data_IF_065352896754
#
_entry.id   IF_065352896754
#
_cell.length_a   1.000
_cell.length_b   1.000
_cell.length_c   1.000
_cell.angle_alpha   90.00
_cell.angle_beta   90.00
_cell.angle_gamma   90.00
#
_symmetry.space_group_name_H-M   'P 1'
#
loop_
_entity.id
_entity.type
_entity.pdbx_description
1 polymer ?
#
# COMPACT_ATOMS: atom_id res chain seq x y z
N UNK A 1 14.34 -2.54 -25.20
CA UNK A 1 12.93 -2.76 -24.80
C UNK A 1 13.72 -3.30 -23.12
N UNK A 2 13.10 -2.28 -22.50
CA UNK A 2 13.35 -2.51 -20.79
C UNK A 2 12.90 -4.00 -20.25
N UNK A 3 14.21 -4.85 -19.78
CA UNK A 3 14.02 -6.27 -18.99
C UNK A 3 12.70 -6.51 -18.21
N UNK A 4 11.93 -6.66 -18.65
CA UNK A 4 10.19 -6.95 -17.78
C UNK A 4 10.98 -7.68 -16.72
N UNK A 5 11.50 -8.32 -16.69
CA UNK A 5 11.47 -9.21 -15.89
C UNK A 5 12.51 -9.00 -14.70
N UNK A 6 13.54 -7.91 -15.39
CA UNK A 6 14.49 -7.09 -14.25
C UNK A 6 13.88 -6.13 -13.67
N UNK A 7 12.67 -5.79 -13.94
CA UNK A 7 11.36 -4.87 -13.26
C UNK A 7 10.62 -5.24 -12.12
N UNK A 8 10.72 -7.09 -12.42
CA UNK A 8 9.84 -7.81 -11.92
C UNK A 8 10.69 -8.18 -10.74
N UNK A 9 11.86 -8.97 -10.65
CA UNK A 9 12.64 -8.97 -9.54
C UNK A 9 13.29 -8.18 -9.03
N UNK A 10 13.84 -6.73 -9.41
CA UNK A 10 13.73 -5.39 -8.23
C UNK A 10 12.27 -5.23 -7.47
N UNK A 11 11.31 -5.66 -7.76
CA UNK A 11 10.09 -5.48 -7.09
C UNK A 11 9.26 -6.20 -5.84
N UNK A 12 10.09 -7.65 -6.72
CA UNK A 12 10.07 -8.89 -5.64
C UNK A 12 11.01 -8.54 -4.37
N UNK A 13 12.29 -8.23 -5.47
CA UNK A 13 13.73 -8.02 -4.06
C UNK A 13 13.07 -6.94 -2.71
N UNK A 14 12.05 -6.00 -3.53
CA UNK A 14 11.56 -5.00 -2.18
C UNK A 14 10.23 -5.68 -1.59
N UNK A 15 9.61 -6.86 -1.61
CA UNK A 15 8.73 -7.31 -1.27
C UNK A 15 9.19 -8.17 -0.58
N UNK A 16 10.21 -9.02 -0.74
CA UNK A 16 10.92 -9.73 -0.19
C UNK A 16 11.90 -9.42 1.18
N UNK A 17 12.47 -8.29 1.12
CA UNK A 17 13.00 -7.30 2.26
C UNK A 17 11.99 -7.34 3.19
N UNK A 18 10.52 -6.56 2.89
CA UNK A 18 9.51 -6.64 3.74
C UNK A 18 9.11 -7.80 4.77
N UNK A 19 9.00 -9.03 3.74
CA UNK A 19 8.71 -10.47 4.72
C UNK A 19 9.99 -10.76 5.51
N UNK A 20 11.15 -10.63 5.20
CA UNK A 20 12.05 -11.34 6.03
C UNK A 20 12.65 -10.59 6.45
N UNK A 21 12.00 -9.31 6.89
CA UNK A 21 12.47 -8.28 7.53
C UNK A 21 11.89 -8.48 9.29
N UNK A 22 12.38 -8.50 9.76
CA UNK A 22 11.78 -8.94 11.26
C UNK A 22 11.85 -7.99 11.90
N UNK A 23 10.90 -7.44 12.87
CA UNK A 23 10.62 -7.10 13.73
C UNK A 23 11.36 -7.32 15.18
N UNK A 24 12.74 -6.43 15.44
CA UNK A 24 13.02 -7.19 16.53
C UNK A 24 11.78 -7.04 18.23
N UNK A 25 12.08 -7.93 19.00
CA UNK A 25 11.04 -7.82 20.01
C UNK A 25 11.05 -6.51 20.97
N UNK A 26 11.84 -4.92 20.41
CA UNK A 26 11.41 -4.14 21.35
C UNK A 26 10.39 -3.46 19.88
N UNK A 27 10.01 -3.95 19.09
CA UNK A 27 9.27 -2.82 18.17
C UNK A 27 10.42 -1.98 17.03
N UNK A 28 11.60 -2.04 17.21
CA UNK A 28 12.81 -1.42 16.51
C UNK A 28 12.70 -2.30 15.21
N UNK A 29 12.57 -1.99 13.99
CA UNK A 29 12.55 -3.04 12.62
C UNK A 29 14.29 -3.83 12.49
N UNK A 30 14.36 -5.38 12.66
CA UNK A 30 15.38 -5.61 12.52
C UNK A 30 16.31 -5.25 11.01
N UNK A 31 17.61 -5.43 11.53
CA UNK A 31 18.49 -5.61 10.60
C UNK A 31 18.28 -5.73 9.27
N UNK A 32 18.22 -4.93 8.35
CA UNK A 32 17.61 -5.87 6.76
C UNK A 32 18.72 -6.55 6.62
N UNK A 33 18.52 -7.17 5.41
CA UNK A 33 19.57 -8.57 4.59
C UNK A 33 21.14 -7.60 4.78
N UNK A 34 21.80 -9.14 5.52
CA UNK A 34 22.96 -8.92 5.19
C UNK A 34 23.21 -8.98 3.42
N UNK A 35 24.73 -8.24 3.00
CA UNK A 35 25.29 -8.28 1.74
C UNK A 35 25.05 -9.95 1.43
N UNK A 36 24.99 -11.03 1.66
CA UNK A 36 25.44 -11.78 1.73
C UNK A 36 23.97 -12.94 2.13
N UNK A 37 23.15 -12.64 2.17
CA UNK A 37 21.78 -12.80 1.88
C UNK A 37 20.99 -12.13 0.90
N UNK A 38 21.12 -10.87 0.27
CA UNK A 38 21.03 -10.13 -0.42
C UNK A 38 21.45 -10.68 -1.28
N UNK A 39 22.62 -10.83 -2.22
CA UNK A 39 23.11 -11.79 -3.31
C UNK A 39 22.36 -13.09 -3.52
N UNK A 40 22.45 -13.79 -2.21
CA UNK A 40 21.81 -15.23 -2.25
C UNK A 40 20.70 -15.34 -2.86
N UNK A 41 19.34 -14.30 -1.80
CA UNK A 41 18.15 -14.09 -2.38
C UNK A 41 17.88 -13.39 -3.86
N UNK A 42 18.93 -12.72 -4.31
CA UNK A 42 18.95 -11.92 -6.09
C UNK A 42 19.03 -13.73 -6.75
N UNK A 43 20.32 -14.56 -6.63
CA UNK A 43 20.70 -15.43 -7.10
C UNK A 43 18.96 -16.63 -7.55
N UNK A 44 18.89 -16.75 -5.76
CA UNK A 44 17.62 -17.88 -5.70
C UNK A 44 16.49 -17.38 -6.09
N UNK A 45 16.03 -15.76 -6.96
CA UNK A 45 15.47 -15.48 -7.65
C UNK A 45 15.41 -15.36 -9.46
N UNK A 46 16.04 -15.63 -9.46
CA UNK A 46 17.11 -15.68 -11.07
C UNK A 46 16.83 -17.49 -10.90
N UNK A 47 17.13 -18.20 -10.45
CA UNK A 47 16.94 -19.49 -10.48
C UNK A 47 16.03 -20.33 -10.38
N UNK A 48 14.38 -19.59 -9.65
CA UNK A 48 12.86 -19.74 -9.45
C UNK A 48 12.58 -19.76 -10.69
N UNK A 49 13.43 -18.33 -11.75
CA UNK A 49 12.67 -18.05 -12.76
C UNK A 49 12.81 -19.32 -13.88
N UNK A 50 14.16 -18.96 -13.86
CA UNK A 50 14.87 -20.29 -14.79
C UNK A 50 14.04 -21.58 -14.86
N UNK A 51 14.13 -21.95 -13.55
CA UNK A 51 13.20 -23.25 -13.43
C UNK A 51 12.36 -23.30 -13.82
N UNK A 52 11.49 -21.75 -14.24
CA UNK A 52 10.29 -22.49 -14.56
C UNK A 52 10.08 -22.09 -16.16
N UNK A 53 11.39 -21.75 -16.71
CA UNK A 53 11.68 -21.42 -17.92
C UNK A 53 11.39 -19.99 -18.39
N UNK A 54 11.75 -19.32 -17.44
CA UNK A 54 11.56 -17.97 -17.75
C UNK A 54 12.65 -16.91 -17.58
N UNK A 55 13.23 -16.94 -18.88
CA UNK A 55 14.94 -16.38 -19.22
C UNK A 55 15.03 -14.26 -19.25
N UNK A 56 15.97 -13.90 -19.47
CA UNK A 56 16.42 -12.37 -20.11
C UNK A 56 15.47 -12.59 -21.61
N UNK A 57 15.31 -13.87 -22.33
CA UNK A 57 14.52 -13.45 -23.62
C UNK A 57 12.85 -13.53 -23.38
N UNK A 58 12.14 -12.31 -24.11
CA UNK A 58 10.72 -11.93 -23.67
C UNK A 58 9.59 -13.03 -24.11
N UNK A 59 10.21 -14.44 -25.29
CA UNK A 59 9.62 -15.36 -25.65
C UNK A 59 9.26 -16.24 -24.43
N UNK A 60 10.03 -16.43 -23.56
CA UNK A 60 9.68 -16.82 -22.46
C UNK A 60 9.13 -16.26 -21.49
N UNK A 61 8.58 -15.54 -21.38
CA UNK A 61 7.38 -14.91 -20.72
C UNK A 61 5.86 -15.30 -20.52
N UNK A 62 5.67 -16.15 -21.15
CA UNK A 62 4.58 -16.47 -22.03
C UNK A 62 4.20 -17.84 -21.10
N UNK A 63 5.78 -18.22 -20.28
CA UNK A 63 5.07 -19.72 -19.48
C UNK A 63 4.52 -19.22 -17.86
N UNK A 64 4.04 -20.53 -16.94
CA UNK A 64 3.56 -19.91 -15.92
C UNK A 64 4.38 -19.50 -14.71
N UNK A 65 4.26 -18.24 -14.17
CA UNK A 65 5.08 -17.61 -13.32
C UNK A 65 5.22 -18.52 -11.96
N UNK A 66 6.48 -19.12 -11.32
CA UNK A 66 6.69 -19.14 -10.04
C UNK A 66 6.02 -18.41 -9.08
N UNK A 67 5.95 -19.34 -8.19
CA UNK A 67 5.17 -19.16 -7.23
C UNK A 67 6.40 -19.48 -5.96
N UNK A 68 5.97 -18.63 -4.51
CA UNK A 68 6.50 -18.35 -3.30
C UNK A 68 7.10 -20.07 -2.73
N UNK A 69 6.03 -21.07 -2.93
CA UNK A 69 6.62 -22.06 -2.87
C UNK A 69 7.73 -22.85 -3.73
N UNK A 70 7.72 -22.34 -4.84
CA UNK A 70 8.75 -22.75 -5.91
C UNK A 70 10.17 -21.94 -5.69
N UNK A 71 10.11 -20.55 -4.92
CA UNK A 71 11.05 -19.68 -4.74
C UNK A 71 11.86 -20.35 -3.00
N UNK A 72 10.91 -20.79 -2.27
CA UNK A 72 11.28 -21.56 -0.94
C UNK A 72 12.05 -22.70 -1.31
N UNK A 73 11.53 -23.25 -2.48
CA UNK A 73 12.51 -24.75 -3.04
C UNK A 73 13.74 -24.49 -3.22
N UNK A 74 13.63 -23.57 -4.12
CA UNK A 74 14.95 -23.32 -4.69
C UNK A 74 16.08 -22.81 -3.42
N UNK A 75 15.78 -21.72 -2.55
CA UNK A 75 16.37 -20.99 -1.50
C UNK A 75 17.00 -22.23 -0.57
N UNK A 76 15.71 -23.48 -0.68
CA UNK A 76 16.55 -24.71 0.51
C UNK A 76 17.22 -25.27 0.29
N UNK A 77 17.64 -25.65 -1.26
CA UNK A 77 18.24 -26.23 -1.78
C UNK A 77 19.61 -25.24 -2.28
N UNK A 78 19.43 -24.47 -2.08
CA UNK A 78 20.96 -23.41 -2.57
C UNK A 78 22.23 -23.89 -1.23
N UNK A 79 22.91 -23.53 -1.59
CA UNK A 79 24.23 -23.22 -1.25
C UNK A 79 23.98 -21.96 0.41
N UNK A 80 25.48 -21.36 0.49
CA UNK A 80 25.47 -19.94 1.84
C UNK A 80 24.56 -19.74 2.77
N UNK A 81 23.81 -18.92 2.39
CA UNK A 81 22.85 -18.20 3.52
C UNK A 81 21.06 -19.00 2.95
N UNK A 82 21.20 -19.38 1.69
CA UNK A 82 20.07 -19.65 1.25
C UNK A 82 18.78 -20.69 2.09
N UNK A 83 19.45 -21.97 2.92
CA UNK A 83 18.53 -22.67 3.56
C UNK A 83 17.63 -21.59 5.00
N UNK A 84 18.50 -20.35 5.63
CA UNK A 84 18.12 -19.99 6.33
C UNK A 84 17.41 -18.72 5.92
N UNK A 85 17.41 -18.26 4.79
CA UNK A 85 16.21 -17.21 4.54
C UNK A 85 14.96 -18.17 3.56
N UNK A 86 15.12 -19.58 3.21
CA UNK A 86 13.88 -20.17 3.40
C UNK A 86 13.03 -20.57 4.32
N UNK A 87 14.22 -21.13 5.38
CA UNK A 87 13.40 -20.38 6.84
C UNK A 87 12.65 -19.60 7.32
N UNK A 88 12.92 -18.53 6.94
CA UNK A 88 12.62 -17.07 7.21
C UNK A 88 11.54 -17.11 6.61
N UNK A 89 11.36 -17.39 5.68
CA UNK A 89 9.83 -17.75 4.47
C UNK A 89 8.83 -18.68 4.99
N UNK A 90 9.18 -19.71 5.38
CA UNK A 90 8.27 -20.70 5.58
C UNK A 90 6.84 -20.52 6.26
N UNK A 91 7.14 -19.21 7.11
CA UNK A 91 5.60 -18.69 7.72
C UNK A 91 4.34 -18.45 6.13
N UNK A 92 4.80 -17.82 5.36
CA UNK A 92 4.55 -17.77 4.10
C UNK A 92 4.14 -18.27 2.71
N UNK A 93 4.81 -20.15 3.03
CA UNK A 93 4.80 -20.98 1.45
C UNK A 93 4.26 -21.90 2.56
N UNK A 94 4.66 -22.51 3.46
CA UNK A 94 4.21 -23.88 4.06
C UNK A 94 3.44 -23.44 5.61
N UNK A 95 3.48 -22.32 5.93
CA UNK A 95 3.48 -22.15 7.68
C UNK A 95 1.71 -21.62 7.52
N UNK A 96 1.60 -20.58 8.54
CA UNK A 96 0.42 -19.62 8.52
C UNK A 96 -0.25 -18.87 7.80
N UNK A 97 0.40 -18.15 6.65
CA UNK A 97 0.24 -17.21 5.65
C UNK A 97 0.46 -18.04 4.63
N UNK A 98 0.76 -19.10 4.52
CA UNK A 98 0.43 -20.13 2.90
C UNK A 98 -0.29 -19.99 1.75
N UNK A 99 -1.79 -19.92 2.44
CA UNK A 99 -3.24 -19.35 1.95
C UNK A 99 -3.26 -18.27 1.10
N UNK A 100 -2.26 -17.21 1.50
CA UNK A 100 -2.59 -15.78 1.17
C UNK A 100 -1.30 -15.81 0.08
N UNK A 101 -0.37 -16.56 0.30
CA UNK A 101 1.04 -16.11 -0.48
C UNK A 101 1.66 -17.22 -1.42
N UNK A 102 1.26 -18.25 -1.34
CA UNK A 102 1.85 -19.79 -1.70
C UNK A 102 1.04 -20.03 -3.39
N UNK A 103 0.17 -18.97 -3.63
CA UNK A 103 -0.93 -19.59 -4.83
C UNK A 103 -0.97 -18.90 -6.15
N UNK A 104 -0.99 -19.26 -6.86
CA UNK A 104 -1.33 -18.47 -8.36
C UNK A 104 -2.59 -17.16 -8.03
N UNK A 105 -1.77 -16.07 -8.80
CA UNK A 105 -2.68 -15.05 -8.23
C UNK A 105 -4.65 -15.18 -8.96
N UNK A 106 -4.99 -14.88 -8.73
CA UNK A 106 -6.69 -15.02 -8.37
C UNK A 106 -7.48 -13.36 -8.63
N UNK A 107 -6.67 -12.35 -8.51
CA UNK A 107 -7.14 -11.01 -8.95
C UNK A 107 -7.68 -10.92 -10.29
N UNK A 108 -9.26 -10.25 -9.71
CA UNK A 108 -9.30 -10.33 -11.43
C UNK A 108 -9.88 -8.35 -11.00
N UNK A 109 -8.96 -7.40 -11.68
CA UNK A 109 -9.01 -6.27 -11.36
C UNK A 109 -9.50 -5.12 -12.77
N UNK A 110 -10.02 -5.75 -14.00
CA UNK A 110 -11.01 -5.68 -15.03
C UNK A 110 -12.41 -4.65 -14.70
N UNK A 111 -12.40 -4.39 -13.58
CA UNK A 111 -13.99 -3.51 -13.26
C UNK A 111 -13.37 -1.63 -13.12
N UNK A 112 -13.78 -1.56 -13.65
CA UNK A 112 -13.81 0.44 -13.43
C UNK A 112 -13.84 1.34 -11.90
N UNK A 113 -14.18 0.04 -10.56
CA UNK A 113 -14.04 0.64 -9.84
C UNK A 113 -13.06 -1.10 -8.94
N UNK A 114 -11.98 -0.98 -8.20
CA UNK A 114 -11.66 -2.13 -7.61
C UNK A 114 -11.45 -1.61 -5.81
N UNK A 115 -12.10 -2.35 -5.14
CA UNK A 115 -11.08 -2.09 -3.89
C UNK A 115 -10.57 -3.12 -3.51
N UNK A 116 -9.49 -2.77 -2.59
CA UNK A 116 -8.86 -4.12 -2.30
C UNK A 116 -9.16 -3.88 -0.68
N UNK A 117 -9.57 -5.05 -0.07
CA UNK A 117 -9.97 -4.60 1.67
C UNK A 117 -8.96 -5.50 2.40
N UNK A 118 -8.10 -4.75 3.31
CA UNK A 118 -7.07 -5.58 3.97
C UNK A 118 -7.44 -5.28 5.33
N UNK A 119 -8.49 -4.81 5.66
CA UNK A 119 -8.67 -4.51 7.26
C UNK A 119 -8.96 -5.48 8.27
N UNK A 120 -9.26 -6.73 7.69
CA UNK A 120 -8.95 -8.04 8.06
C UNK A 120 -7.82 -8.78 8.23
N UNK A 121 -6.99 -8.30 7.78
CA UNK A 121 -5.29 -9.01 7.65
C UNK A 121 -4.72 -8.79 9.22
N UNK A 122 -3.92 -9.21 9.81
CA UNK A 122 -2.89 -8.84 10.83
C UNK A 122 -2.33 -7.75 10.59
N UNK A 123 -1.70 -7.22 11.62
CA UNK A 123 -0.87 -5.36 11.52
C UNK A 123 0.33 -5.92 11.01
N UNK A 124 0.94 -7.41 10.88
CA UNK A 124 2.42 -7.68 10.64
C UNK A 124 2.16 -7.88 8.97
N UNK A 125 0.79 -8.27 8.45
CA UNK A 125 0.93 -8.33 7.04
C UNK A 125 0.27 -7.29 6.29
N UNK A 126 -0.28 -6.63 6.95
CA UNK A 126 -1.09 -5.26 6.11
C UNK A 126 0.33 -4.78 5.41
N UNK A 127 1.43 -4.03 6.03
CA UNK A 127 2.38 -3.25 4.71
C UNK A 127 2.72 -4.59 3.46
N UNK A 128 2.72 -5.40 3.75
CA UNK A 128 3.07 -6.35 2.86
C UNK A 128 2.01 -6.42 1.43
N UNK A 129 0.81 -6.75 2.32
CA UNK A 129 -0.36 -6.66 1.13
C UNK A 129 -0.23 -5.38 0.40
N UNK A 130 -0.29 -4.23 1.11
CA UNK A 130 -0.25 -3.21 0.55
C UNK A 130 0.45 -2.99 -0.67
N UNK A 131 1.96 -3.37 -0.36
CA UNK A 131 3.13 -3.43 -1.28
C UNK A 131 2.92 -4.13 -2.44
N UNK A 132 2.25 -5.48 -2.35
CA UNK A 132 1.56 -6.21 -3.55
C UNK A 132 0.73 -5.56 -4.42
N UNK A 133 -0.34 -5.00 -3.64
CA UNK A 133 -1.19 -4.18 -4.07
C UNK A 133 -0.86 -3.35 -4.83
N UNK A 134 -0.34 -2.16 -4.54
CA UNK A 134 0.11 -1.03 -4.59
C UNK A 134 1.40 -1.47 -6.40
N UNK A 135 2.28 -2.21 -6.18
CA UNK A 135 2.98 -3.00 -7.15
C UNK A 135 2.07 -3.43 -8.55
N UNK A 136 1.13 -4.37 -8.07
CA UNK A 136 0.25 -5.10 -9.04
C UNK A 136 -0.42 -3.90 -9.82
N UNK A 137 -0.81 -2.74 -8.98
CA UNK A 137 -1.88 -1.39 -10.33
C UNK A 137 -0.57 -0.40 -10.49
N UNK A 138 0.96 -0.35 -9.86
CA UNK A 138 1.46 -0.54 -10.92
C UNK A 138 2.56 -0.62 -12.43
N UNK A 139 2.25 -1.79 -12.11
CA UNK A 139 2.54 -2.52 -13.26
C UNK A 139 1.23 -2.18 -14.25
N UNK A 140 0.11 -2.56 -13.96
CA UNK A 140 -0.92 -2.32 -14.79
C UNK A 140 -1.19 -0.78 -15.41
N UNK A 141 -1.06 0.09 -14.70
CA UNK A 141 -0.48 1.25 -14.73
C UNK A 141 0.65 1.70 -15.93
N UNK A 142 1.51 1.33 -15.66
CA UNK A 142 2.73 1.36 -16.57
C UNK A 142 2.72 0.93 -18.06
N UNK A 143 1.93 -0.30 -18.09
CA UNK A 143 1.53 -1.23 -19.38
C UNK A 143 0.12 -0.57 -20.44
N UNK A 144 -0.75 -0.13 -19.32
CA UNK A 144 -2.07 -0.06 -20.13
C UNK A 144 -2.13 1.66 -19.88
N UNK A 145 -1.58 2.73 -20.92
CA UNK A 145 -2.56 3.80 -20.61
C UNK A 145 -3.86 4.52 -20.52
N UNK A 146 -4.36 4.76 -19.49
CA UNK A 146 -5.61 4.89 -18.80
C UNK A 146 -5.33 5.99 -17.53
N UNK A 147 -6.33 7.12 -17.84
CA UNK A 147 -6.57 7.81 -16.59
C UNK A 147 -7.34 6.71 -15.33
N UNK A 148 -6.45 6.77 -14.70
CA UNK A 148 -7.14 6.08 -12.79
C UNK A 148 -7.24 6.99 -11.42
N UNK A 149 -7.39 6.84 -10.77
CA UNK A 149 -6.96 7.11 -9.68
C UNK A 149 -6.79 6.16 -8.35
N UNK A 150 -5.75 6.55 -8.32
CA UNK A 150 -5.14 5.34 -6.75
C UNK A 150 -5.53 6.30 -5.39
N UNK A 151 -6.63 5.75 -4.62
CA UNK A 151 -6.61 5.79 -3.32
C UNK A 151 -5.75 4.87 -2.05
N UNK A 152 -5.12 5.82 -1.44
CA UNK A 152 -4.30 4.83 -0.70
C UNK A 152 -4.69 5.28 1.13
N UNK A 153 -5.67 4.57 1.66
CA UNK A 153 -5.98 4.77 3.22
C UNK A 153 -5.05 4.23 4.04
N UNK A 154 -4.52 4.48 5.24
CA UNK A 154 -4.02 4.28 5.92
C UNK A 154 -2.22 4.36 5.60
N UNK A 155 -2.12 5.32 4.48
CA UNK A 155 -1.10 5.62 4.35
C UNK A 155 0.10 5.26 4.64
N UNK A 156 -0.02 5.74 6.28
CA UNK A 156 0.99 6.32 7.16
C UNK A 156 1.66 4.88 7.47
N UNK A 157 0.97 3.60 7.41
CA UNK A 157 1.18 2.55 7.58
C UNK A 157 2.47 1.39 6.56
N UNK A 158 2.93 2.03 5.38
CA UNK A 158 3.83 2.18 4.35
C UNK A 158 4.94 3.24 4.70
N UNK A 159 4.90 3.78 5.95
CA UNK A 159 5.76 4.81 6.15
C UNK A 159 6.98 4.32 7.27
N UNK A 160 6.20 2.71 7.50
CA UNK A 160 7.28 2.12 8.78
C UNK A 160 8.37 0.95 8.24
N UNK A 161 8.70 1.11 7.23
CA UNK A 161 9.17 0.28 6.39
C UNK A 161 10.11 1.53 5.14
N UNK A 162 11.32 1.53 5.02
CA UNK A 162 12.18 2.37 3.83
C UNK A 162 11.64 1.60 2.91
N UNK A 163 12.06 0.47 2.40
CA UNK A 163 11.12 0.23 0.99
C UNK A 163 9.77 0.14 0.50
N UNK A 164 8.35 -0.04 1.17
CA UNK A 164 7.29 0.33 1.27
C UNK A 164 7.09 2.09 1.11
N UNK A 165 8.30 2.60 1.91
CA UNK A 165 7.83 4.20 2.00
C UNK A 165 8.41 4.55 0.49
N UNK A 166 9.28 4.43 0.01
CA UNK A 166 10.50 4.62 -1.18
C UNK A 166 9.66 4.11 -2.36
N UNK A 167 8.67 3.18 -2.32
CA UNK A 167 8.20 2.83 -3.23
C UNK A 167 6.61 3.79 -3.26
N UNK A 168 5.89 3.64 -2.45
CA UNK A 168 5.42 4.58 -2.46
C UNK A 168 5.65 6.21 -2.95
N UNK A 169 6.28 6.72 -2.70
CA UNK A 169 7.09 8.21 -2.71
C UNK A 169 7.60 7.96 -4.59
N UNK A 170 8.23 6.71 -5.14
CA UNK A 170 8.70 7.01 -6.06
C UNK A 170 7.49 6.87 -7.21
N UNK A 171 6.22 6.28 -6.69
CA UNK A 171 5.37 5.88 -7.43
C UNK A 171 4.36 7.32 -7.82
N UNK A 172 4.24 7.96 -6.50
CA UNK A 172 3.58 9.56 -6.51
C UNK A 172 4.88 10.89 -7.25
N UNK A 173 5.95 10.02 -7.39
CA UNK A 173 6.78 11.22 -8.52
C UNK A 173 6.53 10.81 -9.64
N UNK A 174 6.02 9.99 -10.30
CA UNK A 174 5.75 8.88 -11.35
C UNK A 174 4.22 8.93 -12.10
N UNK A 175 3.89 8.74 -10.72
CA UNK A 175 1.96 8.96 -11.04
C UNK A 175 1.33 9.65 -12.39
N UNK A 176 1.81 11.15 -12.54
CA UNK A 176 1.00 12.17 -13.38
C UNK A 176 1.71 11.78 -14.78
N UNK A 177 3.07 10.92 -15.18
CA UNK A 177 3.09 10.46 -16.41
C UNK A 177 2.81 9.49 -16.99
N UNK A 178 1.69 8.70 -16.65
CA UNK A 178 0.99 7.13 -16.38
C UNK A 178 -0.23 7.77 -16.15
N UNK A 179 -0.77 9.07 -16.17
CA UNK A 179 -2.16 9.14 -16.00
C UNK A 179 -2.41 8.75 -14.79
N UNK A 180 -2.15 8.38 -13.62
CA UNK A 180 -2.56 8.42 -12.68
C UNK A 180 -2.71 9.55 -11.52
N UNK A 181 -3.85 9.74 -10.72
CA UNK A 181 -4.01 10.45 -9.55
C UNK A 181 -3.65 9.83 -8.29
N UNK A 182 -2.88 10.10 -7.60
CA UNK A 182 -2.80 9.37 -6.42
C UNK A 182 -2.89 10.36 -5.16
N UNK A 183 -3.68 9.50 -4.50
CA UNK A 183 -4.65 10.30 -3.11
C UNK A 183 -4.06 9.76 -1.73
N UNK A 184 -3.46 10.09 -0.89
CA UNK A 184 -2.92 9.20 0.39
C UNK A 184 -3.97 9.96 1.10
N UNK A 185 -4.11 9.03 2.44
CA UNK A 185 -5.55 9.08 3.05
C UNK A 185 -4.39 8.78 4.86
N UNK A 186 -4.22 9.50 5.94
CA UNK A 186 -3.53 9.26 6.79
C UNK A 186 -4.44 9.36 7.96
N UNK A 187 -4.79 8.78 9.18
CA UNK A 187 -5.04 9.54 10.44
C UNK A 187 -4.12 9.79 11.71
N UNK A 188 -2.63 9.19 11.20
CA UNK A 188 -1.62 9.16 11.78
C UNK A 188 -0.71 10.37 11.55
N UNK A 189 -0.60 11.51 11.64
CA UNK A 189 0.49 12.72 10.79
C UNK A 189 1.67 12.55 11.20
N UNK A 190 1.63 12.37 12.48
CA UNK A 190 3.04 11.93 13.32
C UNK A 190 3.92 11.06 12.69
N UNK A 191 3.83 9.44 12.76
CA UNK A 191 4.27 8.33 11.67
C UNK A 191 4.51 9.23 10.02
N UNK A 192 3.13 9.30 9.66
CA UNK A 192 3.43 9.91 8.55
C UNK A 192 4.39 10.94 8.13
N UNK A 193 4.70 12.06 9.01
CA UNK A 193 5.48 13.37 8.72
C UNK A 193 7.21 12.89 9.04
N UNK A 194 6.93 12.24 9.99
CA UNK A 194 8.57 11.56 10.70
C UNK A 194 9.03 10.80 9.68
N UNK A 195 8.38 10.29 8.58
CA UNK A 195 9.40 9.68 7.43
C UNK A 195 9.66 10.75 6.83
N UNK A 196 11.01 11.09 6.24
CA UNK A 196 11.18 12.07 4.65
C UNK A 196 10.83 11.47 3.89
N UNK A 197 10.04 10.18 3.51
CA UNK A 197 9.29 10.03 2.30
C UNK A 197 7.48 10.55 2.58
N UNK A 198 7.22 10.53 3.30
CA UNK A 198 5.96 11.35 4.07
C UNK A 198 6.08 12.30 3.61
N UNK A 199 6.96 13.15 4.24
CA UNK A 199 6.91 14.81 4.11
C UNK A 199 7.39 15.02 2.22
N UNK A 200 8.18 14.38 1.65
CA UNK A 200 8.46 14.61 0.33
C UNK A 200 7.01 14.66 -0.61
N UNK A 201 5.98 13.30 -0.13
CA UNK A 201 4.70 13.24 -0.78
C UNK A 201 4.05 14.77 -0.30
N UNK A 202 3.85 14.58 0.78
CA UNK A 202 2.92 15.47 0.83
C UNK A 202 3.47 16.86 0.42
N UNK A 203 4.66 17.37 0.03
CA UNK A 203 5.27 18.47 -0.51
C UNK A 203 5.09 18.26 -2.19
N UNK A 204 4.66 17.10 -2.88
CA UNK A 204 4.56 17.03 -3.87
C UNK A 204 3.04 16.73 -4.29
N UNK A 205 1.99 17.13 -3.33
CA UNK A 205 0.49 17.11 -3.56
C UNK A 205 0.31 18.41 -3.65
N UNK A 206 -0.81 18.45 -4.94
CA UNK A 206 -0.92 19.79 -5.39
C UNK A 206 -2.13 20.33 -4.78
N UNK A 207 -2.96 19.04 -4.24
CA UNK A 207 -4.12 19.19 -3.14
C UNK A 207 -3.48 18.64 -1.69
N UNK A 208 -4.31 19.23 -0.65
CA UNK A 208 -4.17 18.77 0.37
C UNK A 208 -5.44 19.30 1.29
N UNK A 209 -6.07 18.02 2.14
CA UNK A 209 -7.13 18.48 3.11
C UNK A 209 -7.15 17.77 4.40
N UNK A 210 -6.97 19.16 5.51
CA UNK A 210 -6.85 18.67 6.57
C UNK A 210 -7.68 18.87 7.40
N UNK A 211 -8.41 17.78 8.05
CA UNK A 211 -9.84 17.64 9.09
C UNK A 211 -9.31 17.91 10.47
N UNK A 212 -10.03 17.79 11.32
CA UNK A 212 -9.72 18.18 12.67
C UNK A 212 -8.83 17.22 12.98
N UNK A 213 -7.70 18.12 14.09
CA UNK A 213 -6.45 16.77 13.99
C UNK A 213 -6.64 17.37 15.77
N UNK A 214 -5.94 16.31 16.30
CA UNK A 214 -5.16 16.41 17.63
C UNK A 214 -4.66 17.54 17.94
N UNK A 215 -3.98 17.81 19.40
CA UNK A 215 -3.34 19.22 19.51
C UNK A 215 -2.02 18.97 19.31
N UNK A 216 -1.24 17.39 19.82
CA UNK A 216 -0.17 17.29 19.04
C UNK A 216 0.26 17.08 17.75
N UNK A 217 -0.96 16.71 16.88
CA UNK A 217 -0.54 16.91 15.58
C UNK A 217 -1.26 18.36 14.99
N UNK A 218 -1.37 19.14 15.01
CA UNK A 218 -1.65 20.38 14.98
C UNK A 218 -0.29 21.15 15.18
N UNK A 219 0.93 21.00 15.57
CA UNK A 219 1.75 21.60 15.78
C UNK A 219 3.03 21.45 14.95
N UNK A 220 2.89 19.84 14.39
CA UNK A 220 3.59 19.26 13.26
C UNK A 220 3.16 19.89 11.66
N UNK A 221 1.39 19.83 11.74
CA UNK A 221 0.90 20.40 10.92
C UNK A 221 1.30 21.87 10.46
N UNK A 222 1.50 22.46 11.68
CA UNK A 222 1.67 24.25 11.67
C UNK A 222 2.70 24.54 11.03
N UNK A 223 3.93 23.35 11.12
CA UNK A 223 4.93 23.96 10.52
C UNK A 223 5.14 23.60 9.19
N UNK A 224 4.79 22.21 8.78
CA UNK A 224 4.97 22.13 7.69
C UNK A 224 3.97 22.88 6.73
N UNK A 225 2.59 23.09 7.12
CA UNK A 225 1.81 24.09 6.04
C UNK A 225 1.70 25.51 6.27
N UNK A 226 2.65 26.43 7.32
CA UNK A 226 2.93 27.76 7.37
C UNK A 226 1.43 28.21 8.12
N UNK A 227 0.71 27.29 9.12
CA UNK A 227 -0.56 27.59 9.39
C UNK A 227 -0.70 29.04 10.38
N UNK A 228 -1.45 29.89 10.24
CA UNK A 228 -1.87 30.79 11.44
C UNK A 228 -2.04 29.92 12.34
N UNK A 229 -1.81 31.20 13.58
CA UNK A 229 -2.46 30.77 14.81
C UNK A 229 -3.63 30.74 14.89
N UNK A 230 -4.60 31.50 14.12
CA UNK A 230 -6.45 30.94 13.75
C UNK A 230 -6.37 29.80 13.75
N UNK A 231 -5.72 29.59 12.13
CA UNK A 231 -6.06 28.23 11.23
C UNK A 231 -5.79 27.19 12.37
N UNK A 232 -4.53 27.21 13.45
CA UNK A 232 -4.35 26.07 14.32
C UNK A 232 -5.05 25.74 15.17
N UNK A 233 -5.94 27.04 15.56
CA UNK A 233 -7.13 27.21 16.55
C UNK A 233 -8.14 26.16 16.22
N UNK A 234 -8.44 26.80 14.71
CA UNK A 234 -9.81 26.33 14.05
C UNK A 234 -9.41 24.69 13.53
N UNK A 235 -8.03 24.03 13.29
CA UNK A 235 -7.67 22.96 12.98
C UNK A 235 -8.03 21.66 14.13
N UNK A 236 -7.88 22.37 15.41
CA UNK A 236 -7.86 21.90 16.95
C UNK A 236 -9.44 21.59 17.13
N UNK A 237 -10.30 22.24 16.54
CA UNK A 237 -11.40 22.20 17.03
C UNK A 237 -13.18 22.20 15.55
N UNK A 238 -12.53 22.06 14.49
CA UNK A 238 -13.22 22.06 12.96
C UNK A 238 -14.41 20.41 13.75
N UNK A 239 -15.80 20.82 13.56
CA UNK A 239 -16.57 19.64 13.33
C UNK A 239 -16.40 18.82 12.44
N UNK A 240 -17.40 17.88 12.68
CA UNK A 240 -16.98 16.71 11.54
C UNK A 240 -17.40 17.45 10.00
N UNK A 241 -16.82 17.16 8.71
CA UNK A 241 -17.14 17.53 8.14
C UNK A 241 -16.39 19.30 7.31
N UNK A 242 -15.82 19.71 8.69
CA UNK A 242 -14.93 20.97 8.21
C UNK A 242 -13.69 20.79 8.12
N UNK A 243 -12.41 21.90 7.59
CA UNK A 243 -11.38 21.33 6.94
C UNK A 243 -10.65 22.66 6.46
N UNK A 244 -9.57 22.81 6.53
CA UNK A 244 -8.68 23.37 5.71
C UNK A 244 -8.26 22.88 3.96
N UNK A 245 -8.57 23.37 3.62
CA UNK A 245 -8.39 22.63 2.10
C UNK A 245 -7.16 23.83 0.66
N UNK A 246 -5.99 23.08 0.80
CA UNK A 246 -4.80 23.34 -0.19
C UNK A 246 -5.02 22.93 -1.36
N UNK A 247 -4.34 24.32 -2.32
CA UNK A 247 -4.84 24.08 -3.64
C UNK A 247 -3.48 25.01 -4.04
N UNK A 248 -2.39 24.50 -4.29
CA UNK A 248 -1.11 25.37 -4.57
C UNK A 248 -0.76 26.21 -3.26
N UNK A 249 -0.49 27.42 -3.35
CA UNK A 249 -0.35 28.55 -2.36
C UNK A 249 -1.44 28.93 -1.57
N UNK A 250 -2.74 28.08 -2.67
CA UNK A 250 -4.31 29.11 -2.04
C UNK A 250 -4.76 27.97 -1.11
N UNK A 251 -5.21 28.38 0.34
CA UNK A 251 -5.99 27.51 1.58
C UNK A 251 -7.49 27.99 1.27
N UNK A 252 -8.40 27.60 1.93
CA UNK A 252 -9.55 27.84 2.53
C UNK A 252 -10.15 27.06 3.34
N UNK A 253 -11.16 27.66 3.58
CA UNK A 253 -11.85 26.53 5.21
C UNK A 253 -12.91 25.82 4.10
N UNK A 254 -13.44 24.78 4.42
CA UNK A 254 -14.45 24.18 3.56
C UNK A 254 -15.31 22.99 4.59
N UNK A 255 -16.64 23.33 4.04
CA UNK A 255 -17.33 22.24 4.79
C UNK A 255 -18.07 21.45 3.81
N UNK A 256 -17.68 20.16 4.13
CA UNK A 256 -17.93 19.28 3.19
C UNK A 256 -19.57 18.44 3.87
N UNK A 257 -20.61 18.95 2.36
CA UNK A 257 -21.86 18.35 2.65
C UNK A 257 -21.69 16.75 2.00
N UNK A 258 -22.70 15.89 3.03
CA UNK A 258 -23.06 14.95 2.02
C UNK A 258 -24.49 15.01 2.04
N UNK A 259 -24.62 14.44 0.55
CA UNK A 259 -26.20 14.14 0.22
C UNK A 259 -26.52 13.11 1.24
N UNK A 260 -28.11 12.85 1.09
CA UNK A 260 -28.99 12.08 1.83
C UNK A 260 -28.19 10.50 1.24
N UNK A 261 -28.47 10.13 0.07
CA UNK A 261 -28.04 9.09 -0.90
C UNK A 261 -26.05 8.58 -0.45
N UNK A 262 -25.62 10.09 -0.34
CA UNK A 262 -24.20 9.22 0.06
C UNK A 262 -23.93 9.52 1.54
N UNK A 263 -24.98 9.85 2.17
CA UNK A 263 -24.80 9.94 4.01
C UNK A 263 -25.59 8.37 4.27
N UNK A 264 -26.07 7.64 3.38
CA UNK A 264 -26.40 6.18 3.39
C UNK A 264 -25.23 5.37 3.32
N UNK A 265 -24.68 5.86 2.05
CA UNK A 265 -23.11 4.84 1.92
C UNK A 265 -22.25 5.31 2.97
N UNK A 266 -21.92 6.02 3.72
CA UNK A 266 -20.50 6.82 4.05
C UNK A 266 -20.61 6.56 5.49
N UNK A 267 -22.16 5.81 6.02
CA UNK A 267 -22.31 6.07 7.32
C UNK A 267 -21.65 5.03 8.35
N UNK A 268 -21.12 5.07 9.62
CA UNK A 268 -19.82 3.75 10.18
C UNK A 268 -20.99 4.02 11.34
N UNK A 269 -22.54 4.52 11.58
CA UNK A 269 -22.86 4.08 12.84
C UNK A 269 -23.63 2.90 12.64
N UNK A 270 -23.06 1.89 13.89
CA UNK A 270 -23.99 0.75 14.00
C UNK A 270 -24.92 0.28 13.69
N UNK A 271 -26.06 1.19 14.44
CA UNK A 271 -27.47 1.51 14.53
C UNK A 271 -28.36 1.59 13.30
N UNK A 272 -27.91 2.78 12.49
CA UNK A 272 -27.90 3.17 10.91
C UNK A 272 -27.41 2.25 10.13
N UNK A 273 -26.59 1.79 10.47
CA UNK A 273 -25.85 0.45 9.31
C UNK A 273 -27.22 -0.61 9.39
N UNK A 274 -27.42 -0.86 10.61
CA UNK A 274 -28.34 -2.18 10.60
C UNK A 274 -30.04 -1.88 9.90
N UNK A 275 -30.45 -0.75 10.04
CA UNK A 275 -31.54 -0.22 9.69
C UNK A 275 -31.68 -0.40 8.13
N UNK A 276 -30.58 0.19 7.82
CA UNK A 276 -30.78 0.12 6.08
C UNK A 276 -30.23 -1.06 5.55
N UNK A 277 -29.27 -2.17 6.73
CA UNK A 277 -29.73 -3.96 6.07
C UNK A 277 -31.20 -4.52 6.23
N UNK A 278 -31.83 -4.25 7.17
CA UNK A 278 -33.33 -4.55 7.92
C UNK A 278 -34.00 -4.23 6.46
N UNK A 279 -34.18 -2.58 5.60
CA UNK A 279 -34.51 -1.86 4.81
C UNK A 279 -34.25 -2.74 3.48
N UNK A 280 -33.22 -2.73 3.44
CA UNK A 280 -32.72 -3.59 1.94
C UNK A 280 -33.33 -5.28 1.70
N UNK A 281 -32.96 -5.59 2.97
CA UNK A 281 -33.67 -7.14 3.21
C UNK A 281 -35.28 -7.04 2.99
N UNK A 282 -36.02 -6.37 3.30
CA UNK A 282 -37.51 -5.91 3.55
C UNK A 282 -37.83 -5.58 1.87
N UNK A 283 -37.05 -4.83 1.18
CA UNK A 283 -37.07 -4.45 -0.63
C UNK A 283 -37.36 -6.22 -1.38
N UNK A 284 -35.78 -6.51 -0.91
CA UNK A 284 -35.63 -8.08 -1.54
C UNK A 284 -36.99 -8.82 -1.17
N UNK A 285 -37.87 -8.88 -0.34
CA UNK A 285 -38.49 -9.98 0.25
C UNK A 285 -39.81 -9.31 -0.14
N UNK A 286 -40.24 -8.74 -0.42
CA UNK A 286 -41.49 -8.27 -0.89
C UNK A 286 -42.21 -8.48 -2.36
N UNK A 287 -40.84 -9.41 -3.31
CA UNK A 287 -41.56 -9.76 -4.64
C UNK A 287 -41.91 -11.34 -4.58
N UNK A 288 -43.27 -12.16 -3.62
CA UNK A 288 -43.87 -13.27 -4.10
C UNK A 288 -45.64 -13.38 -4.02
#
# INVERSE_FOLDING_TARGET
ADDALRANLVTLHGLLRLMLGGTTAGGQLSVGLSPAEEADLDQGLIDTYARAGITSDPLTHNSIPPTMGDLYDTLLHMGGTGPQLAQRLRKYTTGTFAGIFSQQSNIDIDNTMVVFNIRDLEDELRPVAMYIVLSHIWNITRTIQKKRMLIVDEAWQLMKYDDSANFLFSLAKRARKYYLGLTTITQDVEDFMGSKMGRAIVANSSMQLLLKQSTSAVDVLADVFKLTEEERKRLSNFPVGQGLFFAGQNHVHIQIVASETEQGLITTNPQTALQQQAQQANSYGGGR
#
